data_IF_618961840717
#
_entry.id   IF_618961840717
#
_cell.length_a   1.000
_cell.length_b   1.000
_cell.length_c   1.000
_cell.angle_alpha   90.00
_cell.angle_beta   90.00
_cell.angle_gamma   90.00
#
_symmetry.space_group_name_H-M   'P 1'
#
loop_
_entity.id
_entity.type
_entity.pdbx_description
1 polymer ?
#
# COMPACT_ATOMS: atom_id res chain seq x y z
N UNK A 1 -14.62 -30.78 66.16
CA UNK A 1 -14.39 -29.41 65.08
C UNK A 1 -13.01 -29.41 64.48
N UNK A 2 -13.51 -29.67 63.02
CA UNK A 2 -11.70 -29.56 62.73
C UNK A 2 -11.04 -27.91 62.15
N UNK A 3 -9.82 -27.75 62.23
CA UNK A 3 -9.45 -26.48 61.64
C UNK A 3 -8.59 -26.65 60.74
N UNK A 4 -9.44 -26.12 59.47
CA UNK A 4 -9.15 -26.14 58.46
C UNK A 4 -7.62 -25.05 58.21
N UNK A 5 -6.91 -25.73 57.61
CA UNK A 5 -5.46 -25.09 57.14
C UNK A 5 -6.11 -24.31 55.70
N UNK A 6 -5.72 -22.88 56.00
CA UNK A 6 -5.47 -21.91 54.70
C UNK A 6 -4.32 -22.48 53.93
N UNK A 7 -4.98 -22.64 52.33
CA UNK A 7 -3.82 -22.31 51.59
C UNK A 7 -3.66 -21.15 51.08
N UNK A 8 -2.02 -20.28 51.05
CA UNK A 8 -2.08 -19.50 50.20
C UNK A 8 -1.95 -19.81 48.70
N UNK A 9 -2.67 -18.99 48.42
CA UNK A 9 -2.80 -18.97 46.57
C UNK A 9 -2.21 -17.62 45.98
N UNK A 10 -1.07 -17.47 45.41
CA UNK A 10 -0.95 -16.59 44.02
C UNK A 10 0.67 -16.55 43.66
N UNK A 11 0.70 -17.24 42.59
CA UNK A 11 2.27 -16.99 41.86
C UNK A 11 2.42 -15.70 41.56
N UNK A 12 2.46 -15.15 41.94
CA UNK A 12 3.37 -13.44 41.04
C UNK A 12 3.62 -14.00 39.92
N UNK A 13 3.21 -13.85 38.92
CA UNK A 13 3.26 -14.02 37.42
C UNK A 13 4.17 -12.78 37.37
N UNK A 14 5.30 -12.49 36.86
CA UNK A 14 6.16 -11.46 36.62
C UNK A 14 5.74 -10.88 35.20
N UNK A 15 5.57 -9.95 34.64
CA UNK A 15 5.43 -9.31 33.27
C UNK A 15 5.90 -10.12 32.68
N UNK A 16 6.30 -10.61 31.49
CA UNK A 16 7.16 -11.25 30.32
C UNK A 16 7.95 -9.65 29.65
N UNK A 17 8.78 -9.69 29.84
CA UNK A 17 9.48 -8.87 28.83
C UNK A 17 9.24 -8.32 27.89
N UNK A 18 9.22 -7.30 27.90
CA UNK A 18 8.25 -6.20 26.35
C UNK A 18 9.24 -6.48 25.52
N UNK A 19 8.68 -6.89 24.37
CA UNK A 19 9.58 -7.04 23.22
C UNK A 19 10.06 -5.93 22.79
N UNK A 20 11.19 -5.56 22.45
CA UNK A 20 11.81 -3.94 21.87
C UNK A 20 10.62 -3.65 21.08
N UNK A 21 10.44 -2.41 21.23
CA UNK A 21 9.25 -1.44 20.85
C UNK A 21 10.24 -1.24 19.75
N UNK A 22 9.83 -1.70 17.93
CA UNK A 22 10.46 -1.08 16.85
C UNK A 22 10.18 0.45 16.72
N UNK A 23 11.22 1.23 16.41
CA UNK A 23 11.15 2.29 16.21
C UNK A 23 9.75 2.83 14.97
N UNK A 24 9.12 4.08 15.59
CA UNK A 24 7.89 4.06 14.92
C UNK A 24 8.65 4.19 13.38
N UNK A 25 9.86 5.12 13.44
CA UNK A 25 10.33 5.30 11.84
C UNK A 25 10.78 4.47 11.26
N UNK A 26 11.41 3.30 11.66
CA UNK A 26 11.58 2.02 10.98
C UNK A 26 10.26 1.16 10.32
N UNK A 27 8.76 1.21 11.20
CA UNK A 27 7.67 0.87 11.24
C UNK A 27 7.33 1.40 9.96
N UNK A 28 7.53 2.48 9.89
CA UNK A 28 6.77 4.06 8.99
C UNK A 28 7.41 3.54 7.41
N UNK A 29 8.91 3.39 7.32
CA UNK A 29 9.83 3.16 6.32
C UNK A 29 9.57 1.18 5.89
N UNK A 30 9.16 0.27 7.21
CA UNK A 30 8.33 -1.00 6.52
C UNK A 30 6.83 -0.71 5.80
N UNK A 31 6.25 0.25 6.44
CA UNK A 31 4.83 0.44 5.82
C UNK A 31 4.76 1.22 4.55
N UNK A 32 5.85 2.17 4.11
CA UNK A 32 6.33 2.72 2.70
C UNK A 32 6.73 1.79 2.10
N UNK A 33 7.53 0.68 1.95
CA UNK A 33 8.28 -0.19 1.15
C UNK A 33 7.11 -1.07 0.35
N UNK A 34 5.47 -0.98 1.35
CA UNK A 34 4.97 -2.08 0.82
C UNK A 34 4.34 -1.26 -0.62
N UNK A 35 4.58 0.03 -0.65
CA UNK A 35 4.26 0.82 -1.98
C UNK A 35 5.74 1.10 -2.85
N UNK A 36 6.41 -0.04 -2.49
CA UNK A 36 7.70 0.51 -3.11
C UNK A 36 8.62 1.87 -3.11
N UNK A 37 8.26 2.41 -1.63
CA UNK A 37 8.62 3.68 -1.48
C UNK A 37 10.13 3.38 -0.21
N UNK A 38 11.08 4.25 -1.10
CA UNK A 38 12.65 4.56 -0.04
C UNK A 38 12.29 5.83 0.60
N UNK A 39 11.47 5.63 1.81
CA UNK A 39 11.12 6.70 2.47
C UNK A 39 12.51 7.55 3.35
N UNK A 40 13.24 6.31 3.45
CA UNK A 40 14.78 6.75 4.37
C UNK A 40 14.58 7.75 5.83
N UNK A 41 13.57 7.54 6.39
CA UNK A 41 13.12 8.75 7.28
C UNK A 41 13.52 8.34 8.51
N UNK A 42 14.00 6.95 8.47
CA UNK A 42 14.68 6.75 10.09
C UNK A 42 16.38 7.05 10.21
N UNK A 43 16.66 7.17 8.79
CA UNK A 43 18.10 7.75 8.07
C UNK A 43 18.28 8.95 8.67
N UNK A 44 16.46 10.25 8.05
CA UNK A 44 16.99 11.00 8.01
C UNK A 44 16.65 11.75 9.90
N UNK A 45 15.60 10.98 10.59
CA UNK A 45 15.65 11.39 12.12
C UNK A 45 16.71 10.91 12.92
N UNK A 46 17.67 10.02 12.28
CA UNK A 46 19.14 9.91 13.07
C UNK A 46 20.00 11.09 13.08
N UNK A 47 19.82 12.11 11.74
CA UNK A 47 20.64 13.13 11.84
C UNK A 47 19.39 14.59 12.55
N UNK A 48 19.01 14.06 13.13
CA UNK A 48 18.19 14.91 13.78
C UNK A 48 17.70 16.60 13.20
N UNK A 49 16.86 16.11 11.90
CA UNK A 49 16.51 17.80 11.46
C UNK A 49 15.31 18.60 12.52
N UNK A 50 15.17 19.32 11.82
CA UNK A 50 13.80 20.01 12.53
C UNK A 50 12.77 19.55 12.36
N UNK A 51 11.70 19.61 13.11
CA UNK A 51 10.51 19.01 13.42
C UNK A 51 9.94 18.90 12.10
N UNK A 52 9.62 20.20 11.35
CA UNK A 52 8.81 20.74 10.10
C UNK A 52 9.41 19.99 9.10
N UNK A 53 10.67 19.89 8.86
CA UNK A 53 11.49 18.83 7.51
C UNK A 53 11.41 17.27 7.91
N UNK A 54 11.33 16.56 9.35
CA UNK A 54 10.46 15.32 9.29
C UNK A 54 9.57 15.32 8.59
N UNK A 55 8.81 16.08 9.44
CA UNK A 55 6.89 16.11 8.98
C UNK A 55 6.79 16.17 7.48
N UNK A 56 7.63 17.26 7.02
CA UNK A 56 7.51 17.08 5.62
C UNK A 56 7.86 15.79 4.87
N UNK A 57 8.94 15.31 5.02
CA UNK A 57 9.34 13.83 4.29
C UNK A 57 8.53 12.90 4.76
N UNK A 58 7.54 13.04 5.89
CA UNK A 58 6.88 11.99 6.39
C UNK A 58 5.76 11.87 5.30
N UNK A 59 5.31 13.32 5.20
CA UNK A 59 3.93 13.58 4.12
C UNK A 59 4.19 13.05 3.18
N UNK A 60 5.39 13.55 2.17
CA UNK A 60 5.67 12.83 0.80
C UNK A 60 5.81 11.67 0.82
N UNK A 61 6.45 11.01 1.57
CA UNK A 61 6.72 9.69 1.49
C UNK A 61 5.10 8.63 1.90
N UNK A 62 4.05 9.51 2.58
CA UNK A 62 2.85 9.18 2.71
C UNK A 62 2.12 9.30 1.14
N UNK A 63 2.51 10.62 0.75
CA UNK A 63 1.53 10.40 -0.50
C UNK A 63 1.99 10.16 -1.33
N UNK A 64 3.27 9.69 -1.37
CA UNK A 64 4.11 8.84 -2.88
C UNK A 64 2.82 7.65 -2.30
N UNK A 65 3.32 6.68 -1.30
CA UNK A 65 2.53 5.84 -0.73
C UNK A 65 0.90 5.39 -1.34
N UNK A 66 0.11 6.32 -0.86
CA UNK A 66 -0.76 6.63 -1.44
C UNK A 66 -1.64 6.82 -3.00
N UNK A 67 -0.52 7.27 -3.81
CA UNK A 67 -0.75 7.43 -5.42
C UNK A 67 0.03 5.71 -6.05
N UNK A 68 0.40 5.00 -4.99
CA UNK A 68 0.92 3.53 -5.51
C UNK A 68 -0.02 2.39 -4.65
N UNK A 69 -0.55 2.61 -3.49
CA UNK A 69 -1.62 1.85 -3.07
C UNK A 69 -2.84 1.65 -3.81
N UNK A 70 -3.34 2.73 -4.55
CA UNK A 70 -4.56 2.97 -5.50
C UNK A 70 -5.90 2.60 -4.61
N UNK A 71 -5.51 3.15 -3.33
CA UNK A 71 -6.84 3.53 -2.55
C UNK A 71 -8.32 4.35 -3.05
N UNK A 72 -7.91 5.02 -4.11
CA UNK A 72 -8.82 6.26 -4.78
C UNK A 72 -9.15 7.51 -3.96
N UNK A 73 -8.12 7.63 -3.11
CA UNK A 73 -8.10 8.85 -1.81
C UNK A 73 -7.86 10.44 -2.20
N UNK A 74 -7.28 10.40 -3.34
CA UNK A 74 -6.92 11.59 -4.13
C UNK A 74 -7.53 13.00 -4.33
N UNK A 75 -8.84 12.90 -3.66
CA UNK A 75 -9.91 13.49 -2.85
C UNK A 75 -9.16 14.06 -1.81
N UNK A 76 -8.60 13.73 -0.84
CA UNK A 76 -8.32 13.78 0.79
C UNK A 76 -6.38 14.75 0.67
N UNK A 77 -6.47 15.11 1.54
CA UNK A 77 -5.36 15.48 1.88
C UNK A 77 -4.21 14.37 2.65
N UNK A 78 -3.42 14.17 2.75
CA UNK A 78 -2.67 13.15 3.42
C UNK A 78 -1.49 13.90 3.79
N UNK A 79 -1.65 13.80 5.24
CA UNK A 79 -0.41 13.94 5.77
C UNK A 79 0.30 13.00 7.02
N UNK A 80 2.15 12.88 7.12
CA UNK A 80 2.12 12.41 8.42
C UNK A 80 3.08 13.60 9.35
N UNK A 81 3.00 13.48 10.67
CA UNK A 81 3.33 13.93 11.84
C UNK A 81 3.62 13.14 12.79
N UNK A 82 5.26 13.34 13.33
CA UNK A 82 5.45 13.31 15.06
C UNK A 82 4.41 13.47 15.86
N UNK A 83 4.36 12.62 16.58
CA UNK A 83 3.45 13.48 17.80
C UNK A 83 3.97 14.16 18.83
N UNK A 84 3.18 15.20 19.10
CA UNK A 84 3.60 15.96 20.17
C UNK A 84 4.65 15.08 21.32
N UNK A 85 4.27 13.92 21.53
CA UNK A 85 5.66 13.51 22.72
C UNK A 85 6.43 12.86 21.93
N UNK A 86 6.88 12.97 20.53
CA UNK A 86 8.08 11.89 19.99
C UNK A 86 7.73 10.79 19.94
N UNK A 87 6.75 10.12 20.64
CA UNK A 87 6.53 8.59 20.71
C UNK A 87 6.12 8.11 19.40
N UNK A 88 5.12 8.24 18.62
CA UNK A 88 4.40 8.01 17.59
C UNK A 88 4.40 8.86 16.01
N UNK A 89 3.98 8.19 15.11
CA UNK A 89 3.76 8.93 14.09
C UNK A 89 2.31 8.87 13.67
N UNK A 90 1.61 10.07 13.87
CA UNK A 90 0.64 10.43 13.56
C UNK A 90 0.13 10.36 11.91
N UNK A 91 -0.95 9.25 11.24
CA UNK A 91 -1.32 9.66 10.02
C UNK A 91 -2.78 10.05 10.34
N UNK A 92 -3.01 11.14 9.21
CA UNK A 92 -4.17 12.08 9.11
C UNK A 92 -4.68 12.39 7.49
N UNK A 93 -5.91 12.87 7.46
CA UNK A 93 -6.59 12.95 6.33
C UNK A 93 -7.29 14.43 6.82
N UNK A 94 -6.99 15.45 5.71
CA UNK A 94 -7.52 16.87 6.27
C UNK A 94 -7.40 17.05 7.33
N UNK A 95 -6.09 17.08 8.01
CA UNK A 95 -5.62 17.76 9.28
C UNK A 95 -6.50 16.93 10.35
N UNK A 96 -7.05 15.75 10.00
CA UNK A 96 -7.86 14.62 11.35
C UNK A 96 -6.74 13.34 11.50
N UNK A 97 -6.36 12.70 12.67
CA UNK A 97 -5.61 11.81 13.06
C UNK A 97 -6.78 10.87 12.79
N UNK A 98 -6.14 9.98 11.69
CA UNK A 98 -7.09 8.65 11.23
C UNK A 98 -6.48 7.27 11.80
N UNK A 99 -5.11 6.94 11.90
CA UNK A 99 -4.51 6.31 12.26
C UNK A 99 -2.83 6.58 13.40
N UNK A 100 -2.08 5.70 14.20
CA UNK A 100 -0.99 5.65 14.22
C UNK A 100 -0.13 5.04 13.52
N UNK A 101 0.97 5.15 13.11
CA UNK A 101 2.25 3.91 13.30
C UNK A 101 2.49 2.87 13.98
N UNK A 102 1.88 3.32 15.46
CA UNK A 102 2.77 2.15 16.48
C UNK A 102 1.40 1.14 16.23
N UNK A 103 0.47 1.13 15.56
CA UNK A 103 -0.39 0.60 15.75
C UNK A 103 -0.66 -0.31 14.45
N UNK A 104 -0.98 -1.97 14.97
CA UNK A 104 -0.91 -2.95 13.85
C UNK A 104 -1.12 -2.55 12.66
N UNK A 105 -1.02 -2.98 11.15
CA UNK A 105 -0.74 -2.26 9.63
C UNK A 105 -2.36 -2.88 9.47
N UNK A 106 -2.96 -3.60 10.08
CA UNK A 106 -4.80 -4.21 9.47
C UNK A 106 -5.33 -3.28 10.24
N UNK A 107 -4.87 -2.30 11.05
CA UNK A 107 -5.90 -1.57 12.33
C UNK A 107 -5.41 -0.33 11.17
N UNK A 108 -4.39 0.58 10.82
CA UNK A 108 -3.96 1.16 9.58
C UNK A 108 -4.59 1.36 8.09
N UNK A 109 -4.99 -0.39 7.66
CA UNK A 109 -5.59 -0.55 6.36
C UNK A 109 -6.88 -0.24 6.97
N UNK A 110 -7.57 -0.51 8.11
CA UNK A 110 -8.85 -0.63 8.32
C UNK A 110 -9.39 0.59 8.61
N UNK A 111 -8.22 1.85 8.86
CA UNK A 111 -8.95 3.05 9.21
C UNK A 111 -9.07 3.48 7.66
N UNK A 112 -8.52 3.10 6.62
CA UNK A 112 -8.61 3.85 5.23
C UNK A 112 -9.86 3.08 4.59
N UNK A 113 -10.21 1.90 4.80
CA UNK A 113 -11.48 1.47 4.24
C UNK A 113 -12.30 2.05 4.06
N UNK A 114 -13.25 2.54 5.44
CA UNK A 114 -14.45 3.29 5.02
C UNK A 114 -14.18 4.47 3.94
N UNK A 115 -12.96 5.10 3.93
CA UNK A 115 -12.78 6.21 3.19
C UNK A 115 -12.92 5.51 1.70
N UNK A 116 -12.72 4.59 1.28
CA UNK A 116 -12.97 4.09 0.07
C UNK A 116 -14.47 3.62 -0.60
N UNK A 117 -14.76 3.80 -1.62
CA UNK A 117 -15.88 3.84 -2.68
C UNK A 117 -14.85 3.04 -3.90
N UNK A 118 -15.66 1.72 -4.27
CA UNK A 118 -14.93 1.00 -5.25
C UNK A 118 -15.80 0.43 -6.12
N UNK A 119 -15.55 0.06 -7.41
CA UNK A 119 -16.88 -0.35 -8.39
C UNK A 119 -16.74 -1.97 -8.51
N UNK A 120 -17.81 -2.40 -9.36
CA UNK A 120 -17.57 -4.29 -9.49
C UNK A 120 -15.85 -4.34 -10.13
N UNK A 121 -15.39 -3.51 -10.61
CA UNK A 121 -13.92 -3.68 -11.09
C UNK A 121 -12.69 -3.39 -10.21
N UNK A 122 -13.32 -3.28 -8.94
CA UNK A 122 -11.91 -2.79 -7.79
C UNK A 122 -11.39 -1.52 -7.94
N UNK A 123 -12.29 -0.26 -8.86
CA UNK A 123 -11.13 0.53 -9.18
C UNK A 123 -12.18 1.89 -8.36
N UNK A 124 -11.78 3.04 -7.99
CA UNK A 124 -11.76 3.92 -7.49
C UNK A 124 -13.16 4.80 -7.79
N UNK A 125 -14.83 4.64 -7.47
CA UNK A 125 -15.68 5.63 -7.78
C UNK A 125 -15.15 7.03 -7.66
N UNK A 126 -15.17 7.66 -6.54
CA UNK A 126 -14.36 8.90 -6.07
C UNK A 126 -13.72 9.76 -7.39
N UNK A 127 -14.13 11.03 -7.61
CA UNK A 127 -13.38 12.09 -8.53
C UNK A 127 -12.56 11.97 -7.41
N UNK A 128 -11.03 12.34 -8.45
CA UNK A 128 -9.90 13.39 -7.75
C UNK A 128 -10.48 14.92 -7.50
N UNK A 129 -11.07 15.20 -8.24
CA UNK A 129 -11.30 16.62 -8.01
C UNK A 129 -12.32 16.78 -7.43
N UNK A 130 -12.97 17.71 -6.27
CA UNK A 130 -13.63 17.77 -5.38
C UNK A 130 -15.10 18.34 -6.07
N UNK A 131 -15.50 18.64 -7.20
CA UNK A 131 -16.36 19.46 -7.93
C UNK A 131 -16.02 19.25 -9.29
N UNK A 132 -17.07 18.91 -9.82
CA UNK A 132 -16.97 19.15 -11.53
C UNK A 132 -17.46 17.60 -12.83
N UNK A 133 -17.39 18.21 -13.58
CA UNK A 133 -18.34 16.81 -15.06
C UNK A 133 -16.79 16.07 -15.01
N UNK A 134 -16.59 14.40 -15.21
CA UNK A 134 -16.54 13.84 -15.33
C UNK A 134 -16.39 13.24 -16.75
N UNK A 135 -15.10 13.89 -17.65
CA UNK A 135 -15.27 13.44 -18.92
C UNK A 135 -15.53 11.92 -18.90
N UNK A 136 -16.01 11.38 -19.94
CA UNK A 136 -16.67 9.71 -20.20
C UNK A 136 -15.61 8.77 -20.61
N UNK A 137 -15.79 7.39 -20.54
CA UNK A 137 -14.50 6.95 -20.41
C UNK A 137 -14.11 6.26 -21.78
N UNK A 138 -15.40 6.81 -23.25
CA UNK A 138 -15.04 6.41 -23.98
C UNK A 138 -14.62 7.89 -25.01
N UNK A 139 -14.29 8.84 -24.53
CA UNK A 139 -13.71 10.21 -24.56
C UNK A 139 -12.78 9.88 -26.13
N UNK A 140 -12.81 10.10 -27.40
CA UNK A 140 -12.27 10.20 -28.32
C UNK A 140 -10.62 10.98 -28.14
N UNK A 141 -10.06 10.15 -28.72
CA UNK A 141 -8.29 10.81 -28.39
C UNK A 141 -8.19 12.43 -28.49
N UNK A 142 -9.17 12.63 -30.16
CA UNK A 142 -8.83 14.43 -30.28
C UNK A 142 -9.50 15.10 -28.92
N UNK A 143 -10.86 14.59 -28.31
CA UNK A 143 -11.40 15.26 -27.42
C UNK A 143 -10.65 15.73 -26.43
N UNK A 144 -10.19 14.00 -25.95
CA UNK A 144 -8.85 14.19 -24.92
C UNK A 144 -7.77 15.57 -25.18
N UNK A 145 -7.46 15.32 -25.98
CA UNK A 145 -6.30 16.38 -26.99
C UNK A 145 -6.29 17.63 -26.60
N UNK A 146 -7.80 18.38 -27.06
CA UNK A 146 -8.37 19.56 -26.32
C UNK A 146 -8.60 19.49 -25.00
N UNK A 147 -9.13 18.55 -24.61
CA UNK A 147 -8.58 18.86 -22.65
C UNK A 147 -7.38 19.04 -22.11
N UNK A 148 -6.62 18.16 -22.93
CA UNK A 148 -4.71 18.76 -21.98
C UNK A 148 -4.63 19.48 -22.85
N UNK A 149 -5.25 20.37 -24.20
CA UNK A 149 -4.46 21.46 -24.43
C UNK A 149 -4.84 22.94 -24.13
N UNK A 150 -6.32 23.03 -23.72
CA UNK A 150 -6.65 24.00 -23.67
C UNK A 150 -7.80 24.33 -22.54
N UNK A 151 -8.34 23.14 -21.97
CA UNK A 151 -9.11 23.42 -20.67
C UNK A 151 -8.34 23.87 -19.31
N UNK A 152 -8.85 24.08 -18.71
CA UNK A 152 -7.94 24.75 -16.74
C UNK A 152 -8.20 23.22 -16.62
N UNK A 153 -8.82 23.18 -15.15
CA UNK A 153 -9.44 21.77 -14.25
C UNK A 153 -10.02 20.84 -15.34
N UNK A 154 -9.68 19.80 -14.88
CA UNK A 154 -10.81 18.63 -15.64
C UNK A 154 -10.23 17.34 -15.28
N UNK A 155 -11.18 16.15 -15.31
CA UNK A 155 -11.20 14.83 -14.75
C UNK A 155 -11.94 14.04 -15.70
N UNK A 156 -11.23 12.59 -15.87
CA UNK A 156 -11.84 11.35 -16.64
C UNK A 156 -12.29 10.53 -16.06
N UNK A 157 -13.32 9.94 -16.18
CA UNK A 157 -13.74 8.33 -15.94
C UNK A 157 -12.84 7.47 -16.15
N UNK A 158 -12.58 6.16 -15.92
CA UNK A 158 -11.55 5.30 -15.74
C UNK A 158 -11.87 4.96 -17.41
N UNK A 159 -10.13 4.86 -18.03
CA UNK A 159 -10.37 4.27 -19.41
C UNK A 159 -9.93 3.02 -19.77
N UNK A 160 -10.30 2.00 -20.43
CA UNK A 160 -9.53 0.59 -20.08
C UNK A 160 -8.44 0.69 -20.57
N UNK A 161 -7.39 -0.17 -20.55
CA UNK A 161 -6.64 -0.11 -21.20
C UNK A 161 -6.09 -1.72 -21.53
N UNK A 162 -4.48 -1.99 -21.94
CA UNK A 162 -4.19 -3.50 -22.26
C UNK A 162 -3.67 -4.24 -20.58
N UNK A 163 -4.20 -5.82 -20.70
CA UNK A 163 -3.89 -6.47 -19.79
C UNK A 163 -4.43 -6.27 -18.26
N UNK A 164 -5.79 -5.91 -18.79
CA UNK A 164 -6.53 -5.40 -17.37
C UNK A 164 -6.04 -3.85 -16.24
N UNK A 165 -5.45 -3.35 -16.97
CA UNK A 165 -4.95 -2.17 -17.23
C UNK A 165 -5.97 -0.93 -16.93
N UNK A 166 -5.88 -0.37 -16.30
CA UNK A 166 -6.68 1.04 -16.29
C UNK A 166 -6.09 2.38 -16.24
N UNK A 167 -6.68 3.70 -16.50
CA UNK A 167 -5.87 4.52 -16.30
C UNK A 167 -6.89 6.12 -16.55
N UNK A 168 -6.71 7.24 -15.43
CA UNK A 168 -7.64 8.26 -15.53
C UNK A 168 -6.71 8.99 -15.83
N UNK A 169 -7.20 10.93 -16.34
CA UNK A 169 -6.45 11.64 -16.36
C UNK A 169 -6.91 12.99 -15.51
N UNK A 170 -6.32 13.99 -14.88
CA UNK A 170 -7.08 15.32 -14.64
C UNK A 170 -5.89 15.96 -14.24
N UNK A 171 -6.68 17.59 -14.49
CA UNK A 171 -5.73 18.84 -13.90
C UNK A 171 -6.06 19.56 -12.57
N UNK A 172 -5.48 19.74 -11.82
CA UNK A 172 -6.02 20.80 -10.85
C UNK A 172 -4.90 21.69 -10.81
N UNK A 173 -5.39 22.74 -11.07
CA UNK A 173 -4.59 24.25 -11.38
C UNK A 173 -3.15 23.74 -12.21
N UNK A 174 -2.01 23.89 -12.25
CA UNK A 174 -0.83 24.07 -13.53
C UNK A 174 -0.48 22.21 -13.41
N UNK A 175 -1.10 21.38 -12.55
CA UNK A 175 -0.46 19.88 -12.72
C UNK A 175 -1.32 19.20 -13.31
N UNK A 176 -0.87 18.59 -14.59
CA UNK A 176 -1.93 17.54 -15.07
C UNK A 176 -1.24 16.02 -14.35
N UNK A 177 -2.08 15.48 -13.71
CA UNK A 177 -2.03 13.84 -13.09
C UNK A 177 -2.52 12.85 -13.76
N UNK A 178 -1.65 11.61 -14.46
CA UNK A 178 -2.09 10.90 -14.97
C UNK A 178 -1.61 9.06 -14.07
N UNK A 179 -2.51 8.66 -13.76
CA UNK A 179 -3.09 7.48 -13.08
C UNK A 179 -3.02 6.60 -13.85
N UNK A 180 -2.56 5.36 -13.69
CA UNK A 180 -2.50 4.27 -14.20
C UNK A 180 -2.48 2.80 -12.99
N UNK A 181 -3.40 1.97 -12.89
CA UNK A 181 -4.43 1.54 -12.54
C UNK A 181 -4.67 -0.13 -12.66
N UNK A 182 -3.99 -1.01 -12.24
CA UNK A 182 -4.48 -2.30 -12.06
C UNK A 182 -4.90 -2.90 -10.89
N UNK A 183 -6.21 -3.06 -10.61
CA UNK A 183 -6.82 -3.53 -9.63
C UNK A 183 -6.24 -4.58 -8.37
N UNK A 184 -5.63 -5.11 -7.34
CA UNK A 184 -4.96 -6.34 -6.94
C UNK A 184 -5.15 -5.92 -5.18
N UNK A 185 -5.85 -7.25 -5.02
CA UNK A 185 -6.41 -7.29 -3.24
C UNK A 185 -4.31 -8.18 -2.67
N UNK A 186 -4.34 -7.37 -1.26
CA UNK A 186 -3.15 -7.32 -0.88
C UNK A 186 -2.69 -9.12 -0.67
N UNK A 187 -3.85 -9.84 -0.45
CA UNK A 187 -4.29 -11.52 -0.65
C UNK A 187 -3.82 -12.06 -2.05
N UNK A 188 -4.00 -11.33 -3.11
CA UNK A 188 -4.04 -12.25 -4.20
C UNK A 188 -2.43 -11.48 -4.81
N UNK A 189 -1.71 -10.63 -4.35
CA UNK A 189 -0.43 -10.16 -4.64
C UNK A 189 0.05 -11.57 -4.07
N UNK A 190 0.02 -11.57 -2.58
CA UNK A 190 0.41 -12.73 -1.76
C UNK A 190 0.77 -14.12 -2.58
N UNK A 191 -0.88 -14.24 -2.99
CA UNK A 191 -1.34 -15.71 -3.20
C UNK A 191 -0.13 -16.07 -4.94
N UNK A 192 -0.39 -14.94 -5.48
CA UNK A 192 1.07 -14.70 -6.77
C UNK A 192 2.36 -15.20 -6.40
N UNK A 193 2.86 -14.26 -5.12
CA UNK A 193 4.05 -14.42 -4.71
C UNK A 193 4.52 -15.68 -4.29
N UNK A 194 3.60 -16.71 -3.38
CA UNK A 194 2.97 -18.07 -3.20
C UNK A 194 3.30 -18.64 -4.10
N UNK A 195 2.71 -18.15 -5.63
CA UNK A 195 2.93 -19.38 -6.62
C UNK A 195 4.15 -19.71 -7.03
N UNK A 196 4.84 -18.02 -7.03
CA UNK A 196 6.60 -18.43 -7.61
C UNK A 196 7.17 -18.86 -6.97
N UNK A 197 6.79 -18.69 -5.39
CA UNK A 197 7.80 -19.51 -4.43
C UNK A 197 7.78 -20.85 -4.72
N UNK A 198 6.20 -21.69 -4.82
CA UNK A 198 6.46 -23.10 -5.30
C UNK A 198 6.74 -23.65 -6.46
N UNK A 199 6.24 -22.86 -7.00
CA UNK A 199 7.21 -23.24 -8.61
C UNK A 199 8.58 -23.55 -8.79
N UNK A 200 9.64 -22.45 -7.96
CA UNK A 200 10.33 -22.17 -7.68
C UNK A 200 10.82 -23.45 -7.23
N UNK A 201 10.50 -24.52 -6.30
CA UNK A 201 10.90 -25.48 -5.56
C UNK A 201 11.94 -26.25 -6.37
N UNK A 202 13.02 -26.75 -6.03
CA UNK A 202 13.89 -28.01 -6.73
C UNK A 202 13.30 -29.38 -6.62
N UNK A 203 12.80 -29.36 -5.69
CA UNK A 203 12.54 -30.80 -4.82
C UNK A 203 11.05 -30.81 -5.87
N UNK A 204 10.75 -31.79 -6.70
CA UNK A 204 9.82 -32.37 -7.24
C UNK A 204 8.44 -32.94 -6.59
N UNK A 205 9.35 -33.61 -5.36
CA UNK A 205 8.17 -34.48 -4.07
C UNK A 205 7.30 -33.48 -3.55
N UNK A 206 8.30 -32.29 -2.76
CA UNK A 206 8.21 -31.45 -2.09
C UNK A 206 6.88 -30.35 -2.78
N UNK A 207 7.16 -30.17 -4.07
CA UNK A 207 6.55 -28.78 -5.01
C UNK A 207 5.12 -29.57 -4.90
N UNK A 208 4.80 -30.73 -5.71
CA UNK A 208 3.44 -31.64 -5.76
C UNK A 208 2.76 -31.96 -4.57
N UNK A 209 3.23 -32.05 -3.22
CA UNK A 209 2.29 -32.14 -1.90
C UNK A 209 1.98 -30.37 -1.85
N UNK A 210 2.61 -29.94 -2.02
CA UNK A 210 2.35 -28.71 -1.63
C UNK A 210 1.10 -28.12 -2.88
N UNK A 211 1.19 -28.23 -4.30
CA UNK A 211 0.45 -28.41 -4.93
C UNK A 211 -1.03 -29.00 -5.06
N UNK A 212 -0.98 -29.85 -4.44
CA UNK A 212 -2.13 -31.13 -4.09
C UNK A 212 -2.85 -30.04 -2.52
N UNK A 213 -1.94 -29.41 -1.66
CA UNK A 213 -2.54 -29.19 -0.78
C UNK A 213 -3.19 -27.48 -1.51
N UNK A 214 -2.77 -27.21 -2.10
CA UNK A 214 -3.36 -25.83 -2.43
C UNK A 214 -4.88 -25.91 -3.02
N UNK A 215 -5.11 -26.90 -3.35
CA UNK A 215 -6.19 -27.50 -3.45
C UNK A 215 -7.48 -27.23 -2.55
N UNK A 216 -6.79 -27.54 -1.37
CA UNK A 216 -7.69 -27.50 -0.19
C UNK A 216 -7.63 -26.28 0.41
N UNK A 217 -6.42 -25.54 0.89
CA UNK A 217 -6.61 -24.32 1.35
C UNK A 217 -6.03 -23.21 0.82
N UNK A 218 -5.70 -23.13 -0.65
CA UNK A 218 -5.14 -22.00 -1.28
C UNK A 218 -3.59 -21.85 -1.52
N UNK A 219 -2.57 -21.38 -2.13
CA UNK A 219 -1.65 -21.45 -2.44
C UNK A 219 -0.69 -21.07 -1.14
N UNK A 220 -1.45 -20.13 -0.59
CA UNK A 220 -0.85 -19.33 0.71
C UNK A 220 -0.71 -19.94 1.57
N UNK A 221 -2.11 -20.83 1.68
CA UNK A 221 -2.21 -21.51 2.85
C UNK A 221 -1.68 -23.13 3.07
N UNK A 222 -1.20 -23.46 1.73
CA UNK A 222 -0.68 -24.50 2.00
C UNK A 222 1.10 -24.33 1.91
N UNK A 223 1.34 -23.60 1.25
CA UNK A 223 2.90 -22.62 1.55
C UNK A 223 3.32 -22.50 3.20
N UNK A 224 2.12 -21.97 4.09
CA UNK A 224 2.16 -21.23 5.42
C UNK A 224 2.31 -22.36 6.39
N UNK A 225 1.24 -23.26 5.77
CA UNK A 225 0.64 -24.73 6.23
C UNK A 225 1.93 -25.53 6.07
N UNK A 226 3.19 -25.46 5.48
CA UNK A 226 4.68 -26.52 5.51
C UNK A 226 5.25 -25.48 6.46
N UNK A 227 4.93 -24.87 7.05
CA UNK A 227 6.33 -24.02 7.60
C UNK A 227 5.65 -24.22 9.63
N UNK A 228 6.35 -23.45 10.25
CA UNK A 228 6.15 -23.47 11.81
C UNK A 228 4.86 -22.86 12.20
N UNK A 229 3.97 -23.59 12.86
CA UNK A 229 2.93 -22.98 14.07
C UNK A 229 2.98 -21.55 14.18
N UNK A 230 1.95 -21.20 13.53
CA UNK A 230 2.12 -19.80 13.66
C UNK A 230 2.43 -18.84 12.37
N UNK A 231 2.89 -19.19 11.14
CA UNK A 231 3.10 -18.49 10.65
C UNK A 231 1.77 -17.38 9.63
N UNK A 232 0.69 -17.84 9.83
CA UNK A 232 -0.32 -17.31 9.39
C UNK A 232 -0.54 -15.75 10.06
N UNK A 233 -0.30 -16.07 11.65
CA UNK A 233 -0.43 -15.26 12.53
C UNK A 233 0.71 -14.09 12.35
N UNK A 234 2.09 -14.32 12.06
CA UNK A 234 2.72 -13.69 12.02
C UNK A 234 2.51 -13.15 10.45
N UNK A 235 2.15 -13.41 9.56
CA UNK A 235 2.00 -13.00 7.89
C UNK A 235 0.45 -11.70 8.43
N UNK A 236 0.23 -11.97 9.41
CA UNK A 236 -1.22 -10.77 9.51
C UNK A 236 -0.43 -9.79 10.34
N UNK A 237 0.80 -9.67 10.78
CA UNK A 237 1.57 -8.80 11.39
C UNK A 237 1.88 -7.95 10.37
N UNK A 238 2.46 -8.32 8.98
CA UNK A 238 3.05 -7.73 8.18
C UNK A 238 2.38 -6.82 7.36
N UNK A 239 3.14 -5.48 6.98
CA UNK A 239 2.34 -4.74 5.93
C UNK A 239 1.55 -4.80 5.06
N UNK A 240 2.56 -6.21 4.09
CA UNK A 240 1.74 -6.78 3.10
C UNK A 240 0.86 -7.66 2.93
N UNK A 241 0.33 -7.97 4.18
CA UNK A 241 -0.98 -8.29 4.02
C UNK A 241 -2.27 -7.55 4.19
N UNK A 242 -1.86 -6.48 4.54
CA UNK A 242 -2.70 -5.35 3.80
C UNK A 242 -2.89 -4.37 3.06
N UNK A 243 -1.33 -4.02 2.29
CA UNK A 243 -0.97 -3.10 1.43
C UNK A 243 -0.81 -3.91 0.22
N UNK A 244 -0.91 -3.45 -0.99
CA UNK A 244 -0.50 -3.76 -2.38
C UNK A 244 -0.37 -2.58 -3.04
N UNK A 245 1.04 -2.90 -3.77
CA UNK A 245 0.61 -1.58 -5.25
C UNK A 245 -0.22 -1.67 -6.00
N UNK A 246 -1.13 -1.41 -6.87
CA UNK A 246 -2.12 -0.73 -7.70
C UNK A 246 -2.32 -0.62 -8.53
N UNK A 247 -1.61 0.98 -8.17
CA UNK A 247 -1.24 1.92 -8.82
C UNK A 247 -0.26 2.59 -9.58
N UNK A 248 0.09 4.03 -10.09
CA UNK A 248 1.12 4.81 -10.06
C UNK A 248 0.84 6.17 -10.79
N UNK A 249 0.80 7.26 -10.02
CA UNK A 249 0.63 8.47 -10.79
C UNK A 249 2.01 9.39 -10.99
N UNK A 250 1.65 9.44 -12.25
CA UNK A 250 2.36 10.76 -13.09
C UNK A 250 2.24 12.08 -13.11
N UNK A 251 3.13 13.00 -12.52
CA UNK A 251 2.32 14.26 -12.99
C UNK A 251 3.59 15.30 -14.13
N UNK A 252 2.35 16.02 -14.66
CA UNK A 252 3.39 17.08 -15.63
C UNK A 252 2.95 18.45 -15.19
N UNK A 253 3.63 19.28 -14.89
CA UNK A 253 3.69 20.75 -14.69
C UNK A 253 3.37 21.29 -15.95
N UNK A 254 3.05 22.78 -15.33
CA UNK A 254 3.20 23.81 -16.42
C UNK A 254 3.17 23.26 -17.95
N UNK A 255 4.15 23.91 -18.89
CA UNK A 255 3.94 23.27 -20.38
C UNK A 255 3.84 21.94 -20.63
N UNK A 256 4.44 21.02 -19.88
CA UNK A 256 4.62 19.66 -20.21
C UNK A 256 2.81 19.27 -19.50
N UNK A 257 2.63 20.16 -18.81
CA UNK A 257 1.07 19.36 -18.40
C UNK A 257 -0.30 19.89 -19.32
N UNK A 258 0.27 20.72 -20.20
CA UNK A 258 -0.97 21.05 -21.57
C UNK A 258 -0.24 20.63 -22.90
N UNK A 259 0.81 19.43 -23.13
CA UNK A 259 1.12 18.67 -24.26
C UNK A 259 0.71 17.30 -24.25
N UNK A 260 0.12 17.26 -24.94
CA UNK A 260 -0.75 15.50 -25.19
C UNK A 260 0.57 14.83 -25.79
N UNK A 261 1.60 15.02 -26.33
CA UNK A 261 2.28 14.02 -26.26
C UNK A 261 3.81 13.59 -25.46
N UNK A 262 3.17 14.82 -24.26
CA UNK A 262 4.14 14.76 -22.74
C UNK A 262 3.03 13.21 -22.21
N UNK A 263 1.94 14.01 -22.07
CA UNK A 263 0.42 12.88 -21.74
C UNK A 263 1.30 11.38 -22.24
N UNK A 264 0.96 11.20 -23.44
CA UNK A 264 1.20 9.80 -24.21
C UNK A 264 2.50 9.16 -23.16
N UNK A 265 3.58 9.86 -23.25
CA UNK A 265 4.77 9.52 -22.74
C UNK A 265 4.48 8.89 -21.53
N UNK A 266 3.82 10.06 -20.35
CA UNK A 266 3.99 9.74 -19.47
C UNK A 266 2.78 8.57 -19.03
N UNK A 267 1.46 8.11 -19.63
CA UNK A 267 1.03 7.72 -19.49
C UNK A 267 1.50 5.77 -19.77
N UNK A 268 2.45 5.62 -20.97
CA UNK A 268 3.59 5.05 -21.35
C UNK A 268 4.51 4.41 -20.14
N UNK A 269 4.92 5.79 -19.55
CA UNK A 269 5.63 5.19 -18.35
C UNK A 269 5.50 5.12 -17.27
N UNK A 270 4.18 5.39 -16.65
CA UNK A 270 3.26 5.24 -15.56
C UNK A 270 2.53 3.31 -15.66
N UNK A 271 2.44 3.32 -17.05
CA UNK A 271 2.25 2.07 -17.12
C UNK A 271 3.06 0.70 -17.21
N UNK A 272 4.63 1.19 -17.67
CA UNK A 272 5.98 0.22 -17.52
C UNK A 272 6.43 0.50 -16.35
N UNK A 273 6.59 1.75 -15.18
CA UNK A 273 6.50 1.91 -13.60
C UNK A 273 5.57 0.67 -12.57
N UNK A 274 4.25 0.84 -13.41
CA UNK A 274 3.31 0.04 -12.87
C UNK A 274 3.60 -1.67 -12.69
N UNK A 275 4.02 -1.87 -13.54
CA UNK A 275 4.65 -3.41 -14.65
C UNK A 275 5.71 -3.63 -13.48
N UNK A 276 7.04 -2.83 -13.43
CA UNK A 276 8.07 -2.94 -12.50
C UNK A 276 7.74 -2.96 -11.00
N UNK A 277 6.97 -2.01 -10.21
CA UNK A 277 7.07 -2.59 -9.14
C UNK A 277 5.86 -3.65 -8.53
N UNK A 278 5.04 -3.69 -9.19
CA UNK A 278 4.15 -4.91 -9.02
C UNK A 278 5.00 -6.59 -9.56
N UNK A 279 6.23 -6.10 -10.31
CA UNK A 279 6.91 -7.58 -10.56
C UNK A 279 8.32 -7.41 -9.06
N UNK A 280 8.57 -6.42 -8.78
CA UNK A 280 9.92 -5.90 -8.24
C UNK A 280 8.58 -6.47 -6.46
N UNK A 281 7.76 -5.96 -5.76
CA UNK A 281 6.84 -6.34 -5.37
C UNK A 281 6.93 -7.93 -4.31
N UNK A 282 6.24 -8.38 -5.65
CA UNK A 282 6.05 -10.04 -5.87
C UNK A 282 6.94 -10.82 -5.39
N UNK A 283 8.56 -10.58 -5.95
CA UNK A 283 9.65 -10.96 -5.61
C UNK A 283 10.31 -10.72 -4.36
N UNK A 284 10.16 -9.92 -4.04
CA UNK A 284 10.51 -9.52 -2.06
C UNK A 284 9.22 -10.42 -1.23
N UNK A 285 8.08 -10.51 -1.64
CA UNK A 285 7.06 -11.25 -0.90
C UNK A 285 7.35 -12.82 -0.80
N UNK A 286 8.25 -13.00 -2.27
CA UNK A 286 8.38 -14.36 -2.45
C UNK A 286 9.62 -14.39 -1.71
N UNK A 287 11.00 -13.75 -1.24
CA UNK A 287 12.17 -13.89 -0.31
C UNK A 287 11.50 -14.36 1.12
N UNK A 288 10.33 -13.16 1.52
CA UNK A 288 9.88 -12.93 2.80
C UNK A 288 9.15 -14.39 3.30
N UNK A 289 8.68 -15.21 2.15
CA UNK A 289 7.83 -16.36 1.93
C UNK A 289 8.55 -17.11 2.23
N UNK A 290 9.89 -17.01 1.64
CA UNK A 290 10.99 -18.39 1.51
C UNK A 290 12.38 -18.28 2.51
N UNK A 291 12.11 -17.22 3.36
CA UNK A 291 13.29 -17.31 4.29
C UNK A 291 12.46 -16.87 5.47
N UNK A 292 11.68 -16.66 6.07
CA UNK A 292 11.01 -17.12 7.46
C UNK A 292 9.90 -15.93 7.27
N UNK A 293 8.97 -16.46 8.24
CA UNK A 293 8.30 -15.56 9.22
C UNK A 293 8.57 -15.37 10.65
N UNK A 294 9.74 -15.72 10.97
CA UNK A 294 10.54 -15.93 12.44
C UNK A 294 10.74 -14.59 13.28
N UNK A 295 9.73 -13.50 12.72
CA UNK A 295 9.53 -12.47 13.96
C UNK A 295 8.22 -12.27 14.55
#
# INVERSE_FOLDING_TARGET
>A
MARVKAKPTETETAPAPAAPSVSPFEAFDTLMSTAAVDSQVRALADSQPDAQTLNTALSEALSSAHQRWGLGLHHLTHEARVSDDGTDILLLTDGREVARINEEYGAIAGAYEPMRSTDENGLSEWAALSDGYRAPADLPASSLKILIEHARDFETHWMSGKGGVHHRVWRKNDTLFVEVNRPVSAQTALSDAAWDVITSIKDRAFQRELMRRSEEVGMLGALLGARHAGAGAALARLPEAHFAVQAVVHTLKNAAGRNADEYRTALKNATAELEEAQGLITKQLGEVLRHGLNR
#
